data_IF_696964833006
#
_entry.id   IF_696964833006
#
_cell.length_a   1.000
_cell.length_b   1.000
_cell.length_c   1.000
_cell.angle_alpha   90.00
_cell.angle_beta   90.00
_cell.angle_gamma   90.00
#
_symmetry.space_group_name_H-M   'P 1'
#
loop_
_entity.id
_entity.type
_entity.pdbx_description
1 polymer ?
#
# COMPACT_ATOMS: atom_id res chain seq x y z
N UNK A 1 53.95 43.45 -46.14
CA UNK A 1 52.68 43.81 -46.03
C UNK A 1 51.69 42.59 -44.93
N UNK A 2 51.64 42.35 -44.17
CA UNK A 2 51.21 41.14 -43.29
C UNK A 2 50.12 41.69 -42.68
N UNK A 3 49.14 40.92 -43.14
CA UNK A 3 47.38 40.98 -42.49
C UNK A 3 47.97 40.37 -41.06
N UNK A 4 47.66 40.60 -39.87
CA UNK A 4 47.55 39.85 -38.84
C UNK A 4 45.98 39.39 -38.79
N UNK A 5 45.30 38.65 -38.96
CA UNK A 5 44.00 37.99 -38.03
C UNK A 5 44.76 37.67 -36.65
N UNK A 6 43.29 38.76 -36.02
CA UNK A 6 42.69 38.32 -34.62
C UNK A 6 41.89 37.46 -34.67
N UNK A 7 42.13 36.22 -33.86
CA UNK A 7 41.40 35.37 -33.80
C UNK A 7 40.62 35.70 -32.63
N UNK A 8 39.54 36.27 -31.90
CA UNK A 8 38.87 36.07 -30.86
C UNK A 8 38.22 34.74 -30.31
N UNK A 9 38.59 34.10 -29.41
CA UNK A 9 38.30 33.36 -28.66
C UNK A 9 36.76 33.58 -27.64
N UNK A 10 35.79 33.49 -28.28
CA UNK A 10 34.61 33.56 -27.09
C UNK A 10 34.23 32.44 -26.52
N UNK A 11 34.64 32.44 -25.36
CA UNK A 11 34.32 31.42 -24.38
C UNK A 11 33.36 31.53 -23.87
N UNK A 12 32.26 30.68 -24.65
CA UNK A 12 30.93 30.64 -24.35
C UNK A 12 30.81 29.97 -22.61
N UNK A 13 30.52 30.39 -21.37
CA UNK A 13 30.48 29.85 -20.52
C UNK A 13 28.64 29.08 -20.60
N UNK A 14 28.88 28.11 -20.55
CA UNK A 14 27.62 26.96 -20.60
C UNK A 14 27.03 27.33 -18.89
N UNK A 15 26.30 28.55 -18.40
CA UNK A 15 25.14 28.17 -17.23
C UNK A 15 24.64 26.76 -17.15
N UNK A 16 24.97 25.44 -16.57
CA UNK A 16 24.09 24.17 -16.44
C UNK A 16 23.17 25.10 -15.10
N UNK A 17 22.57 25.71 -15.62
CA UNK A 17 21.19 25.46 -14.09
C UNK A 17 21.06 24.31 -13.66
N UNK A 18 21.59 23.56 -12.67
CA UNK A 18 20.97 22.48 -12.36
C UNK A 18 19.64 22.96 -10.90
N UNK A 19 18.54 22.87 -12.10
CA UNK A 19 17.48 22.85 -11.45
C UNK A 19 17.25 21.82 -10.50
N UNK A 20 17.59 22.17 -9.51
CA UNK A 20 17.63 21.36 -8.47
C UNK A 20 16.07 20.68 -8.24
N UNK A 21 15.22 20.27 -8.72
CA UNK A 21 13.57 19.61 -8.47
C UNK A 21 13.88 19.21 -6.93
N UNK A 22 13.11 20.54 -5.90
CA UNK A 22 12.52 20.20 -4.83
C UNK A 22 11.85 19.29 -4.95
N UNK A 23 11.83 18.10 -5.13
CA UNK A 23 10.63 16.85 -4.68
C UNK A 23 10.60 16.87 -3.23
N UNK A 24 9.60 17.44 -3.18
CA UNK A 24 9.30 17.69 -1.31
C UNK A 24 9.27 15.77 -1.30
N UNK A 25 10.45 15.64 -0.10
CA UNK A 25 10.88 14.72 0.50
C UNK A 25 9.58 13.58 1.41
N UNK A 26 8.68 13.65 0.55
CA UNK A 26 7.62 13.40 1.41
C UNK A 26 8.11 11.74 1.74
N UNK A 27 7.97 10.80 2.66
CA UNK A 27 8.33 9.63 2.73
C UNK A 27 7.23 8.36 1.67
N UNK A 28 7.90 7.30 1.34
CA UNK A 28 7.43 6.44 0.15
C UNK A 28 6.04 5.85 1.07
N UNK A 29 5.32 5.29 0.38
CA UNK A 29 4.18 4.32 0.76
C UNK A 29 4.78 2.71 1.70
N UNK A 30 4.84 2.39 3.08
CA UNK A 30 5.66 1.34 3.89
C UNK A 30 6.24 2.38 4.93
N UNK A 31 7.16 3.51 4.61
CA UNK A 31 8.12 4.15 5.04
C UNK A 31 7.81 4.12 7.07
N UNK A 32 8.86 4.02 8.10
CA UNK A 32 7.88 4.67 8.95
C UNK A 32 7.96 5.66 9.47
N UNK A 33 7.07 5.98 10.46
CA UNK A 33 6.29 7.30 10.76
C UNK A 33 6.23 7.59 11.87
N UNK A 34 5.97 8.40 12.89
CA UNK A 34 5.78 8.69 14.08
C UNK A 34 3.90 9.88 13.90
N UNK A 35 4.03 10.42 13.56
CA UNK A 35 3.22 11.37 12.65
C UNK A 35 2.64 11.47 11.37
N UNK A 36 1.68 12.48 10.86
CA UNK A 36 1.54 12.37 9.51
C UNK A 36 2.27 13.31 8.64
N UNK A 37 2.85 14.28 9.35
CA UNK A 37 3.42 15.29 8.50
C UNK A 37 5.14 14.93 8.25
N UNK A 38 5.51 13.47 9.24
CA UNK A 38 6.70 12.81 8.74
C UNK A 38 6.29 12.05 7.00
N UNK A 39 5.19 11.63 6.81
CA UNK A 39 4.72 10.94 5.66
C UNK A 39 4.92 12.12 4.33
N UNK A 40 3.70 13.30 5.03
CA UNK A 40 3.89 13.74 3.55
C UNK A 40 3.36 15.75 4.06
N UNK A 41 4.30 16.51 4.18
CA UNK A 41 3.87 17.67 4.35
C UNK A 41 2.76 18.40 4.07
N UNK A 42 2.27 18.05 3.08
CA UNK A 42 0.83 18.68 2.43
C UNK A 42 -0.01 17.51 2.42
N UNK A 43 -0.19 16.77 3.39
CA UNK A 43 -1.07 16.22 4.33
C UNK A 43 -1.71 15.11 3.42
N UNK A 44 -1.17 14.46 2.27
CA UNK A 44 -1.80 13.52 1.31
C UNK A 44 -2.00 12.22 1.36
N UNK A 45 -0.84 11.88 2.65
CA UNK A 45 0.01 10.50 3.81
C UNK A 45 -0.72 10.93 4.71
N UNK A 46 -1.15 9.10 5.35
CA UNK A 46 -1.30 9.29 6.71
C UNK A 46 -0.12 8.69 7.47
N UNK A 47 -0.26 9.00 9.05
CA UNK A 47 0.70 8.20 9.60
C UNK A 47 0.07 7.16 10.10
N UNK A 48 -0.27 5.77 9.40
CA UNK A 48 -1.13 4.48 10.09
C UNK A 48 -0.87 4.06 11.43
N UNK A 49 -1.15 3.79 12.75
CA UNK A 49 -0.45 3.28 13.31
C UNK A 49 -1.39 2.51 14.43
N UNK A 50 -1.18 1.08 14.77
CA UNK A 50 -2.15 0.36 15.40
C UNK A 50 -2.06 0.77 17.55
N UNK A 51 -0.47 1.38 17.37
CA UNK A 51 0.21 1.79 19.31
C UNK A 51 0.48 2.63 19.35
N UNK A 52 0.23 3.68 18.16
CA UNK A 52 0.67 5.39 18.19
C UNK A 52 0.29 5.92 19.58
N UNK A 53 0.47 5.57 20.49
CA UNK A 53 0.24 6.53 21.65
C UNK A 53 1.55 7.37 21.80
N UNK A 54 1.51 8.57 21.75
CA UNK A 54 2.44 9.30 22.00
C UNK A 54 2.73 9.85 23.58
N UNK A 55 2.11 8.79 24.68
CA UNK A 55 2.72 8.70 26.19
C UNK A 55 4.00 7.81 26.42
N UNK A 56 3.73 6.89 25.72
CA UNK A 56 5.16 5.88 26.07
C UNK A 56 6.35 6.07 25.23
N UNK A 57 6.97 6.36 25.66
CA UNK A 57 8.58 6.21 24.85
C UNK A 57 8.96 4.96 24.95
N UNK A 58 8.74 4.15 25.09
CA UNK A 58 9.20 2.73 25.33
C UNK A 58 8.09 1.79 23.85
N UNK A 59 7.04 2.03 23.55
CA UNK A 59 6.25 1.79 22.11
C UNK A 59 7.42 2.38 21.58
N UNK A 60 7.34 1.41 20.58
CA UNK A 60 7.82 2.22 19.10
C UNK A 60 7.39 3.12 18.38
N UNK A 61 7.63 4.17 18.88
CA UNK A 61 6.71 5.52 17.74
C UNK A 61 7.01 5.04 16.45
N UNK A 62 8.55 4.66 16.47
CA UNK A 62 8.89 4.43 14.91
C UNK A 62 8.26 3.54 13.90
N UNK A 63 6.84 2.64 14.54
CA UNK A 63 6.19 1.34 13.94
C UNK A 63 4.69 2.36 13.34
N UNK A 64 5.15 3.34 13.27
CA UNK A 64 4.09 4.22 12.25
C UNK A 64 4.24 3.72 10.42
N UNK A 65 3.10 3.37 10.41
CA UNK A 65 3.31 3.82 8.49
C UNK A 65 2.90 4.47 7.61
N UNK A 66 3.67 5.22 6.76
CA UNK A 66 3.21 5.93 5.55
C UNK A 66 1.92 5.33 4.83
N UNK A 67 1.03 5.66 5.07
CA UNK A 67 0.04 5.34 3.71
C UNK A 67 -1.49 6.38 3.56
N UNK A 68 -1.80 5.79 2.30
CA UNK A 68 -3.04 6.69 1.82
C UNK A 68 -3.94 5.92 2.16
N UNK A 69 -5.44 6.48 2.98
CA UNK A 69 -6.79 6.21 3.19
C UNK A 69 -7.62 6.52 2.28
N UNK A 70 -8.10 5.25 2.12
CA UNK A 70 -9.92 5.69 1.29
C UNK A 70 -9.22 5.27 -0.08
N UNK A 71 -8.18 4.52 -0.76
CA UNK A 71 -7.85 4.49 -2.10
C UNK A 71 -8.87 3.61 -2.93
N UNK A 72 -8.72 3.45 -3.89
CA UNK A 72 -9.12 2.12 -4.75
C UNK A 72 -8.44 1.81 -5.68
N UNK A 73 -8.64 0.71 -6.65
CA UNK A 73 -7.85 0.17 -7.67
C UNK A 73 -7.31 1.36 -8.59
N UNK A 74 -5.88 0.85 -8.58
CA UNK A 74 -4.79 2.27 -9.24
C UNK A 74 -4.87 3.64 -8.80
N UNK A 75 -5.50 3.96 -7.68
CA UNK A 75 -5.05 5.22 -7.65
C UNK A 75 -3.91 5.68 -6.46
N UNK A 76 -3.19 4.22 -5.86
CA UNK A 76 -1.86 4.19 -4.71
C UNK A 76 -0.55 4.68 -6.03
N UNK A 77 0.46 5.83 -5.39
CA UNK A 77 1.53 5.57 -5.84
C UNK A 77 1.76 4.25 -6.73
N UNK A 78 2.84 4.16 -7.61
CA UNK A 78 3.57 2.90 -7.91
C UNK A 78 4.23 2.17 -7.46
N UNK A 79 4.61 2.50 -6.29
CA UNK A 79 5.30 1.82 -5.65
C UNK A 79 4.42 0.56 -4.74
N UNK A 80 3.27 1.27 -4.60
CA UNK A 80 1.96 0.43 -3.84
C UNK A 80 0.53 0.10 -4.45
N UNK A 81 0.15 -0.70 -3.97
CA UNK A 81 -0.92 -1.34 -4.78
C UNK A 81 -2.06 -1.04 -2.80
N UNK A 82 -3.56 -0.44 -3.38
CA UNK A 82 -4.49 -0.41 -2.72
C UNK A 82 -5.11 -1.75 -2.06
N UNK A 83 -5.07 -2.22 -0.64
CA UNK A 83 -5.27 -3.39 -0.18
C UNK A 83 -6.40 -3.22 0.50
N UNK A 84 -7.49 -3.77 0.97
CA UNK A 84 -8.59 -3.76 1.77
C UNK A 84 -8.43 -4.80 2.80
N UNK A 85 -8.82 -4.63 4.33
CA UNK A 85 -8.85 -5.19 5.39
C UNK A 85 -10.07 -4.96 6.04
N UNK A 86 -10.99 -6.02 6.94
CA UNK A 86 -11.82 -6.02 7.30
C UNK A 86 -12.32 -5.98 8.67
N UNK A 87 -12.43 -4.96 9.01
CA UNK A 87 -12.71 -4.89 10.98
C UNK A 87 -13.79 -5.85 11.15
N UNK A 88 -13.53 -6.92 12.34
CA UNK A 88 -14.12 -7.70 12.78
C UNK A 88 -13.83 -9.07 12.84
N UNK A 89 -14.56 -9.92 13.40
CA UNK A 89 -14.19 -11.10 13.12
C UNK A 89 -15.57 -11.88 12.30
N UNK A 90 -15.27 -12.15 11.03
CA UNK A 90 -16.18 -12.63 10.60
C UNK A 90 -16.31 -14.33 9.88
N UNK A 91 -17.04 -15.20 10.89
CA UNK A 91 -17.45 -16.48 10.26
C UNK A 91 -18.48 -16.45 9.77
N UNK A 92 -18.61 -17.74 8.63
CA UNK A 92 -19.53 -18.54 7.84
C UNK A 92 -20.08 -19.33 8.74
N UNK A 93 -21.28 -19.98 8.85
CA UNK A 93 -22.20 -21.15 9.36
C UNK A 93 -20.92 -22.09 8.90
N UNK A 94 -20.89 -23.21 9.69
CA UNK A 94 -20.02 -24.06 9.55
C UNK A 94 -19.94 -25.27 8.42
N UNK A 95 -18.75 -24.80 7.63
CA UNK A 95 -18.77 -25.74 6.23
C UNK A 95 -19.05 -24.90 5.31
N UNK A 96 -19.19 -23.96 5.17
CA UNK A 96 -19.83 -22.92 4.54
C UNK A 96 -18.82 -21.91 4.08
N UNK A 97 -18.54 -21.54 2.54
CA UNK A 97 -18.03 -20.47 2.83
C UNK A 97 -18.39 -20.07 1.39
N UNK A 98 -18.12 -18.61 0.94
CA UNK A 98 -18.01 -17.95 -0.47
C UNK A 98 -16.97 -18.03 -1.66
N UNK A 99 -17.46 -18.00 -2.63
CA UNK A 99 -15.85 -18.03 -3.68
C UNK A 99 -16.62 -18.86 -4.74
N UNK A 100 -15.88 -18.70 -6.12
CA UNK A 100 -16.55 -19.10 -7.25
C UNK A 100 -16.00 -21.03 -7.36
N UNK A 101 -15.06 -20.88 -6.43
CA UNK A 101 -14.80 -22.65 -6.43
C UNK A 101 -15.14 -23.26 -5.32
N UNK A 102 -16.33 -22.98 -4.72
CA UNK A 102 -16.40 -23.52 -3.90
C UNK A 102 -17.60 -24.73 -4.31
N UNK A 103 -17.36 -26.20 -4.14
CA UNK A 103 -18.30 -26.43 -4.41
C UNK A 103 -20.05 -26.31 -3.70
N UNK A 104 -21.11 -26.29 -4.63
CA UNK A 104 -22.58 -26.41 -4.33
C UNK A 104 -22.89 -26.19 -2.99
N UNK A 105 -22.68 -28.20 -2.58
CA UNK A 105 -23.14 -28.36 -1.28
C UNK A 105 -22.58 -27.54 0.14
N UNK A 106 -21.76 -26.51 -0.10
CA UNK A 106 -21.06 -25.88 0.86
C UNK A 106 -20.73 -24.40 0.00
N UNK A 107 -21.36 -23.83 -0.93
CA UNK A 107 -21.47 -23.15 -1.63
C UNK A 107 -22.53 -21.96 -0.67
N UNK A 108 -21.99 -20.70 -0.27
CA UNK A 108 -22.28 -19.84 0.58
C UNK A 108 -23.17 -18.06 -0.04
N UNK A 109 -23.95 -18.27 -0.58
CA UNK A 109 -24.53 -16.74 -1.44
C UNK A 109 -24.27 -15.53 -0.31
N UNK A 110 -23.68 -14.76 -0.86
CA UNK A 110 -23.42 -13.33 0.41
C UNK A 110 -24.74 -12.53 0.30
N UNK A 111 -25.10 -11.17 1.32
CA UNK A 111 -26.05 -10.82 1.43
C UNK A 111 -25.93 -9.17 0.65
N UNK A 112 -26.61 -8.65 -0.50
CA UNK A 112 -26.37 -7.58 -1.29
C UNK A 112 -25.47 -6.47 -0.31
N UNK A 113 -25.26 -6.55 0.74
CA UNK A 113 -24.52 -5.59 1.32
C UNK A 113 -23.10 -5.78 2.00
N UNK A 114 -23.19 -7.56 1.96
CA UNK A 114 -21.33 -8.41 1.98
C UNK A 114 -21.06 -8.14 1.12
N UNK A 115 -19.56 -9.10 1.40
CA UNK A 115 -18.72 -9.11 -0.35
C UNK A 115 -17.80 -10.85 0.26
N UNK A 116 -17.31 -11.28 -0.95
CA UNK A 116 -16.55 -12.35 -0.61
C UNK A 116 -15.48 -11.95 -0.05
N UNK A 117 -15.01 -12.32 0.91
CA UNK A 117 -13.65 -12.04 1.46
C UNK A 117 -12.61 -13.63 1.03
N UNK A 118 -11.14 -12.97 0.51
CA UNK A 118 -10.29 -14.28 -0.53
C UNK A 118 -10.15 -15.32 0.71
N UNK A 119 -10.64 -15.14 2.19
CA UNK A 119 -10.31 -16.04 3.19
C UNK A 119 -12.09 -16.57 3.09
N UNK A 120 -13.13 -16.27 1.85
CA UNK A 120 -14.19 -17.38 1.90
C UNK A 120 -15.40 -17.01 2.93
N UNK A 121 -15.06 -15.54 3.30
CA UNK A 121 -16.28 -15.26 4.50
C UNK A 121 -16.89 -14.66 3.91
N UNK A 122 -18.65 -14.21 3.81
CA UNK A 122 -19.11 -12.84 3.96
C UNK A 122 -18.98 -12.04 4.41
N UNK A 123 -18.63 -10.85 4.36
CA UNK A 123 -18.16 -9.69 4.71
C UNK A 123 -18.57 -8.51 4.98
N UNK A 124 -19.33 -7.79 5.92
CA UNK A 124 -20.21 -6.53 5.62
C UNK A 124 -18.99 -5.43 4.59
N UNK A 125 -19.48 -4.97 4.32
CA UNK A 125 -18.96 -3.67 3.21
C UNK A 125 -18.77 -2.39 4.05
N UNK A 126 -19.55 -2.53 4.83
CA UNK A 126 -19.36 -1.39 5.89
C UNK A 126 -18.21 -1.68 6.82
N UNK A 127 -17.30 -2.58 6.93
CA UNK A 127 -16.30 -3.39 7.84
C UNK A 127 -15.23 -3.09 6.98
N UNK A 128 -14.92 -2.04 5.87
CA UNK A 128 -14.16 -2.39 5.02
C UNK A 128 -13.23 -1.53 5.09
N UNK A 129 -11.97 -1.58 5.47
CA UNK A 129 -10.71 -0.13 5.67
C UNK A 129 -10.30 -0.39 4.10
N UNK A 130 -9.58 0.52 3.64
CA UNK A 130 -8.69 0.43 2.24
C UNK A 130 -7.52 1.22 2.54
N UNK A 131 -5.97 0.31 2.17
CA UNK A 131 -5.27 1.18 2.19
C UNK A 131 -4.00 1.07 1.68
N UNK A 132 -3.33 2.47 0.66
CA UNK A 132 -1.78 2.09 -0.30
C UNK A 132 -0.67 1.62 0.87
N UNK A 133 -0.68 0.11 0.36
CA UNK A 133 0.52 -1.14 0.57
C UNK A 133 1.41 -1.06 0.03
N UNK A 134 2.85 -0.62 0.46
CA UNK A 134 3.97 -1.29 -0.71
C UNK A 134 3.62 -2.31 -1.16
N UNK A 135 4.12 -2.35 -2.13
CA UNK A 135 4.19 -3.52 -2.87
C UNK A 135 5.56 -4.46 -2.71
N UNK A 136 5.79 -5.94 -2.87
CA UNK A 136 6.63 -6.73 -2.39
C UNK A 136 7.36 -7.79 -3.41
N UNK A 137 7.85 -8.05 -3.35
CA UNK A 137 8.75 -9.78 -3.36
C UNK A 137 8.68 -11.05 -2.69
N UNK A 138 9.20 -10.18 -1.65
CA UNK A 138 9.92 -11.16 -0.54
C UNK A 138 9.68 -10.43 1.08
N UNK A 139 10.03 -11.25 1.91
CA UNK A 139 9.84 -10.09 3.38
C UNK A 139 11.06 -9.35 3.22
N UNK A 140 11.48 -9.61 2.70
CA UNK A 140 13.13 -8.57 2.67
C UNK A 140 12.86 -7.08 2.08
N UNK A 141 11.49 -7.03 1.39
CA UNK A 141 11.40 -5.83 0.62
C UNK A 141 10.80 -4.93 1.67
N UNK A 142 10.24 -5.54 2.97
CA UNK A 142 9.47 -5.09 3.87
C UNK A 142 10.49 -4.62 4.93
N UNK A 143 9.99 -3.87 5.78
CA UNK A 143 10.92 -3.16 6.65
C UNK A 143 10.54 -3.97 7.87
N UNK A 144 11.37 -4.14 9.16
CA UNK A 144 11.39 -5.10 10.78
C UNK A 144 10.17 -4.55 11.46
N UNK A 145 9.10 -6.28 11.76
CA UNK A 145 8.09 -6.22 11.79
C UNK A 145 6.91 -6.28 10.99
N UNK A 146 7.41 -6.37 9.71
CA UNK A 146 6.34 -6.52 8.33
C UNK A 146 6.60 -7.95 7.58
N UNK A 147 5.81 -7.55 6.95
CA UNK A 147 5.55 -9.73 6.06
C UNK A 147 5.19 -9.00 4.96
N UNK A 148 5.78 -9.78 3.87
CA UNK A 148 4.91 -9.34 2.30
C UNK A 148 4.15 -10.70 2.44
N UNK A 149 2.84 -10.47 2.50
CA UNK A 149 1.73 -10.99 1.69
C UNK A 149 1.56 -11.73 0.95
N UNK A 150 1.74 -12.70 0.80
CA UNK A 150 1.09 -13.52 -0.95
C UNK A 150 -0.49 -14.00 -0.19
N UNK A 151 -0.64 -14.52 -1.36
CA UNK A 151 -2.38 -15.32 -1.04
C UNK A 151 -1.52 -16.38 -0.11
N UNK A 152 -1.60 -17.00 0.19
CA UNK A 152 -2.00 -17.84 1.12
C UNK A 152 -1.16 -17.03 2.96
N UNK A 153 -0.58 -15.95 3.15
CA UNK A 153 -0.75 -15.26 4.49
C UNK A 153 -1.97 -14.18 4.28
N UNK A 154 -2.42 -13.91 3.41
CA UNK A 154 -3.74 -13.18 2.76
C UNK A 154 -4.78 -13.47 3.37
N UNK A 155 -4.91 -14.48 3.30
CA UNK A 155 -6.19 -15.82 4.19
C UNK A 155 -5.82 -15.98 5.20
N UNK A 156 -4.81 -16.29 5.88
CA UNK A 156 -4.06 -16.22 7.23
C UNK A 156 -4.26 -15.48 8.41
N UNK A 157 -3.73 -14.18 7.68
CA UNK A 157 -3.06 -12.61 8.21
C UNK A 157 -4.58 -11.43 8.10
N UNK A 158 -5.46 -11.83 6.48
CA UNK A 158 -5.84 -10.65 6.15
C UNK A 158 -5.13 -9.89 5.63
N UNK A 159 -6.32 -8.88 4.55
CA UNK A 159 -5.57 -7.76 3.68
C UNK A 159 -5.53 -8.61 2.43
N UNK A 160 -6.52 -8.01 1.64
CA UNK A 160 -6.55 -8.16 0.41
C UNK A 160 -6.57 -7.20 -1.19
N UNK A 161 -5.50 -7.18 -1.75
CA UNK A 161 -5.87 -5.58 -3.08
C UNK A 161 -7.03 -5.75 -3.51
N UNK A 162 -7.45 -4.68 -3.79
CA UNK A 162 -8.53 -3.95 -4.51
C UNK A 162 -8.64 -4.55 -5.62
N UNK A 163 -9.28 -5.61 -6.19
CA UNK A 163 -9.31 -5.68 -7.57
C UNK A 163 -10.11 -4.65 -8.59
N UNK A 164 -9.71 -4.63 -10.23
CA UNK A 164 -10.01 -3.57 -10.87
C UNK A 164 -11.72 -3.65 -10.73
N UNK A 165 -12.51 -2.92 -11.26
CA UNK A 165 -13.81 -2.90 -11.00
C UNK A 165 -14.49 -3.69 -12.12
N UNK A 166 -15.21 -4.32 -11.36
CA UNK A 166 -16.19 -5.57 -12.48
C UNK A 166 -15.28 -6.64 -12.57
N UNK A 167 -14.53 -6.55 -12.09
CA UNK A 167 -13.22 -8.32 -11.95
C UNK A 167 -13.49 -8.66 -10.73
N UNK A 168 -12.85 -10.06 -10.87
CA UNK A 168 -12.56 -11.03 -9.36
C UNK A 168 -11.19 -10.29 -9.14
N UNK A 169 -11.03 -10.47 -7.80
CA UNK A 169 -9.80 -11.51 -7.68
C UNK A 169 -8.78 -12.14 -8.44
N UNK A 170 -7.62 -12.35 -8.96
CA UNK A 170 -7.23 -13.64 -9.79
C UNK A 170 -6.25 -14.45 -8.38
N UNK A 171 -6.44 -15.14 -8.11
CA UNK A 171 -5.61 -15.59 -6.99
C UNK A 171 -4.15 -16.17 -7.68
N UNK A 172 -4.00 -16.09 -8.86
CA UNK A 172 -2.87 -16.92 -9.27
C UNK A 172 -2.01 -15.86 -9.80
N UNK A 173 -2.71 -14.17 -10.04
CA UNK A 173 -1.75 -12.87 -10.30
C UNK A 173 -2.08 -11.74 -9.22
N UNK A 174 -2.00 -12.43 -7.70
CA UNK A 174 -2.50 -11.79 -6.58
C UNK A 174 -0.78 -10.64 -5.94
N UNK A 175 -1.21 -9.57 -6.58
CA UNK A 175 -0.39 -8.61 -5.82
C UNK A 175 0.27 -8.26 -4.43
N UNK A 176 1.28 -9.10 -4.31
CA UNK A 176 1.54 -9.18 -2.82
C UNK A 176 2.32 -7.70 -2.13
N UNK A 177 2.17 -7.53 -0.80
CA UNK A 177 2.69 -6.05 -0.34
C UNK A 177 2.55 -6.44 1.59
N UNK A 178 3.41 -5.53 1.58
CA UNK A 178 3.77 -5.47 2.99
C UNK A 178 2.71 -4.99 4.26
N UNK A 179 2.86 -5.91 4.76
CA UNK A 179 1.72 -5.48 6.45
C UNK A 179 2.35 -6.15 7.29
N UNK A 180 1.93 -5.67 8.64
CA UNK A 180 2.41 -5.89 9.90
C UNK A 180 2.38 -6.90 9.92
N UNK A 181 3.51 -8.23 10.58
CA UNK A 181 3.05 -9.18 11.42
C UNK A 181 2.34 -9.34 12.36
N UNK A 182 1.24 -10.31 12.62
CA UNK A 182 0.43 -10.72 13.30
C UNK A 182 0.84 -10.34 14.83
#
# INVERSE_FOLDING_TARGET
MGSRHVLLAIAGVALWAAGAMLGGCGKEIGDACTIASDCSPNGDRICQCSNCSGTDPTADSANGYCTIQGCDFGTCPSEAVCVRFFTGGFTNPAGKMCGPDVPPAQQLTCSPDELCSLAGNCVPRSSELRYCMRTCGSDGDCRDGYECRDLTRMMEHGGEPVPAPNTALDPNHVQKFCAARP
#
